data_IF_497582842467
#
_entry.id   IF_497582842467
#
_cell.length_a   1.000
_cell.length_b   1.000
_cell.length_c   1.000
_cell.angle_alpha   90.00
_cell.angle_beta   90.00
_cell.angle_gamma   90.00
#
_symmetry.space_group_name_H-M   'P 1'
#
loop_
_entity.id
_entity.type
_entity.pdbx_description
1 polymer ?
#
# COMPACT_ATOMS: atom_id res chain seq x y z
N UNK A 1 37.90 -32.32 48.17
CA UNK A 1 37.71 -30.77 47.34
C UNK A 1 38.66 -30.67 46.08
N UNK A 2 39.94 -31.35 46.23
CA UNK A 2 40.71 -31.14 44.66
C UNK A 2 40.38 -31.79 43.86
N UNK A 3 39.19 -32.90 43.92
CA UNK A 3 39.19 -34.06 42.07
C UNK A 3 37.62 -32.94 41.86
N UNK A 4 37.07 -32.27 42.97
CA UNK A 4 35.69 -31.75 41.96
C UNK A 4 36.29 -29.96 41.43
N UNK A 5 36.98 -29.58 42.06
CA UNK A 5 37.64 -28.28 41.05
C UNK A 5 38.34 -29.17 40.01
N UNK A 6 38.64 -29.81 39.49
CA UNK A 6 39.55 -30.15 38.16
C UNK A 6 38.24 -30.41 36.89
N UNK A 7 36.55 -31.15 37.65
CA UNK A 7 35.98 -31.45 37.29
C UNK A 7 35.16 -29.99 36.55
N UNK A 8 35.00 -28.86 37.40
CA UNK A 8 34.26 -27.80 37.30
C UNK A 8 35.04 -27.17 36.15
N UNK A 9 36.58 -27.00 36.29
CA UNK A 9 37.76 -26.54 35.10
C UNK A 9 37.00 -26.90 34.24
N UNK A 10 37.48 -28.14 33.58
CA UNK A 10 37.31 -28.98 32.52
C UNK A 10 35.62 -28.54 32.12
N UNK A 11 34.32 -29.20 32.60
CA UNK A 11 33.01 -28.84 32.21
C UNK A 11 33.05 -27.27 31.80
N UNK A 12 33.47 -26.27 32.44
CA UNK A 12 33.56 -24.79 31.88
C UNK A 12 34.34 -24.53 30.99
N UNK A 13 35.60 -25.34 30.47
CA UNK A 13 36.22 -25.12 29.48
C UNK A 13 36.05 -25.71 28.27
N UNK A 14 35.10 -27.02 27.97
CA UNK A 14 34.38 -27.13 26.96
C UNK A 14 33.28 -26.16 26.73
N UNK A 15 32.91 -24.81 27.25
CA UNK A 15 32.04 -24.31 26.83
C UNK A 15 32.80 -22.71 26.56
N UNK A 16 34.17 -23.02 26.91
CA UNK A 16 34.87 -21.64 26.91
C UNK A 16 34.86 -21.05 27.10
N UNK A 17 34.29 -21.19 28.57
CA UNK A 17 34.23 -19.98 30.02
C UNK A 17 35.30 -20.05 30.77
N UNK A 18 36.33 -19.69 30.88
CA UNK A 18 37.01 -19.30 32.37
C UNK A 18 36.40 -19.06 33.76
N UNK A 19 36.94 -20.41 34.12
CA UNK A 19 36.68 -20.28 35.48
C UNK A 19 36.16 -19.07 36.40
N UNK A 20 37.21 -17.87 36.36
CA UNK A 20 37.21 -16.73 37.10
C UNK A 20 35.81 -15.74 36.46
N UNK A 21 36.14 -16.24 35.01
CA UNK A 21 34.72 -15.30 34.36
C UNK A 21 33.07 -15.88 35.18
N UNK A 22 33.24 -16.88 35.31
CA UNK A 22 32.02 -18.45 35.97
C UNK A 22 31.54 -17.57 37.22
N UNK A 23 32.78 -17.47 38.01
CA UNK A 23 32.73 -16.60 39.49
C UNK A 23 32.35 -15.51 39.05
N UNK A 24 32.87 -14.18 38.54
CA UNK A 24 31.91 -13.26 38.35
C UNK A 24 30.52 -12.82 37.99
N UNK A 25 30.29 -13.53 37.21
CA UNK A 25 28.45 -13.80 36.92
C UNK A 25 28.17 -13.92 38.07
N UNK A 26 28.43 -15.49 38.76
CA UNK A 26 27.65 -15.33 40.24
C UNK A 26 27.48 -14.18 41.30
N UNK A 27 28.91 -13.90 41.04
CA UNK A 27 28.48 -12.67 42.14
C UNK A 27 27.91 -11.34 41.78
N UNK A 28 27.69 -11.13 40.28
CA UNK A 28 27.38 -10.17 39.83
C UNK A 28 25.57 -10.39 40.12
N UNK A 29 25.36 -11.41 39.80
CA UNK A 29 24.00 -12.05 39.87
C UNK A 29 23.64 -11.68 41.59
N UNK A 30 24.30 -12.36 41.89
CA UNK A 30 24.25 -12.40 43.93
C UNK A 30 24.12 -10.89 44.26
N UNK A 31 25.16 -9.95 43.76
CA UNK A 31 24.47 -8.57 43.92
C UNK A 31 23.29 -7.91 43.44
N UNK A 32 23.17 -8.20 42.45
CA UNK A 32 21.73 -7.61 41.36
C UNK A 32 20.45 -8.00 42.45
N UNK A 33 20.23 -9.30 43.19
CA UNK A 33 19.85 -10.07 43.86
C UNK A 33 19.56 -9.46 45.22
N UNK A 34 20.57 -8.51 45.42
CA UNK A 34 20.38 -7.47 47.16
C UNK A 34 19.98 -8.40 48.33
N UNK A 35 20.90 -9.86 47.91
CA UNK A 35 20.23 -10.83 48.83
C UNK A 35 22.17 -10.42 50.08
N UNK A 36 21.62 -9.96 51.27
CA UNK A 36 22.37 -9.62 51.99
C UNK A 36 23.40 -11.20 52.66
N UNK A 37 24.70 -11.51 52.09
CA UNK A 37 24.98 -12.97 51.65
C UNK A 37 25.91 -13.53 53.17
N UNK A 38 25.42 -12.54 54.51
CA UNK A 38 25.51 -12.59 55.80
C UNK A 38 24.35 -12.97 56.48
N UNK A 39 23.14 -13.11 56.19
CA UNK A 39 22.09 -13.48 56.75
C UNK A 39 20.59 -14.31 56.00
N UNK A 40 21.15 -14.46 55.06
CA UNK A 40 20.34 -15.74 54.30
C UNK A 40 20.95 -16.93 54.35
N UNK A 41 20.10 -18.14 54.23
CA UNK A 41 20.68 -19.58 54.68
C UNK A 41 20.94 -19.98 52.86
N UNK A 42 22.25 -20.85 53.01
CA UNK A 42 22.96 -21.15 52.06
C UNK A 42 21.89 -21.64 50.54
N UNK A 43 21.06 -22.66 51.37
CA UNK A 43 20.29 -23.42 50.44
C UNK A 43 18.89 -22.49 49.84
N UNK A 44 18.58 -21.37 50.44
CA UNK A 44 17.74 -20.28 49.75
C UNK A 44 18.75 -19.32 48.92
N UNK A 45 20.01 -19.03 48.95
CA UNK A 45 20.33 -18.34 47.62
C UNK A 45 20.54 -19.24 46.77
N UNK A 46 21.23 -20.49 46.57
CA UNK A 46 21.35 -21.35 45.38
C UNK A 46 20.25 -21.62 44.68
N UNK A 47 18.85 -21.42 45.55
CA UNK A 47 17.65 -21.95 44.99
C UNK A 47 17.11 -20.73 43.93
N UNK A 48 17.46 -19.44 45.04
CA UNK A 48 16.96 -17.96 43.97
C UNK A 48 18.14 -17.96 42.24
N UNK A 49 19.41 -18.11 42.68
CA UNK A 49 20.30 -18.63 41.54
C UNK A 49 19.68 -19.05 40.79
N UNK A 50 19.69 -20.60 40.66
CA UNK A 50 18.88 -21.51 39.63
C UNK A 50 17.78 -21.24 38.88
N UNK A 51 17.14 -20.55 40.05
CA UNK A 51 15.39 -19.84 38.89
C UNK A 51 15.57 -18.72 38.00
N UNK A 52 16.63 -18.10 38.64
CA UNK A 52 17.21 -16.53 37.80
C UNK A 52 17.88 -17.18 36.27
N UNK A 53 19.01 -18.37 36.76
CA UNK A 53 19.28 -19.05 35.17
C UNK A 53 18.58 -19.94 34.88
N UNK A 54 17.52 -20.46 35.38
CA UNK A 54 16.08 -21.04 34.36
C UNK A 54 15.49 -20.13 33.62
N UNK A 55 15.03 -18.82 34.02
CA UNK A 55 14.44 -17.53 33.54
C UNK A 55 14.98 -17.05 32.81
N UNK A 56 16.36 -16.53 32.67
CA UNK A 56 17.78 -16.01 31.34
C UNK A 56 17.47 -16.96 30.54
N UNK A 57 17.26 -18.09 30.86
CA UNK A 57 17.97 -19.35 29.45
C UNK A 57 16.17 -19.61 28.95
N UNK A 58 15.50 -19.76 29.69
CA UNK A 58 13.55 -19.55 29.21
C UNK A 58 13.64 -18.40 28.04
N UNK A 59 13.75 -17.10 28.60
CA UNK A 59 14.15 -15.93 28.20
C UNK A 59 14.92 -15.54 26.65
N UNK A 60 16.66 -16.41 26.85
CA UNK A 60 17.64 -16.06 25.92
C UNK A 60 16.72 -17.49 24.50
N UNK A 61 16.20 -18.51 25.11
CA UNK A 61 15.73 -19.34 23.73
C UNK A 61 14.70 -18.86 23.44
N UNK A 62 13.72 -18.20 23.94
CA UNK A 62 12.39 -17.27 23.55
C UNK A 62 12.66 -16.10 22.84
N UNK A 63 13.80 -15.54 23.18
CA UNK A 63 14.90 -14.80 22.16
C UNK A 63 15.20 -15.29 20.75
N UNK A 64 15.72 -16.47 20.85
CA UNK A 64 16.31 -16.89 19.74
C UNK A 64 15.22 -17.55 18.64
N UNK A 65 13.96 -17.88 19.22
CA UNK A 65 12.89 -18.64 18.52
C UNK A 65 11.92 -17.29 18.21
N UNK A 66 11.88 -16.46 18.68
CA UNK A 66 11.34 -15.31 17.76
C UNK A 66 11.80 -14.83 17.02
N UNK A 67 10.83 -14.71 15.88
CA UNK A 67 10.81 -14.10 14.27
C UNK A 67 10.77 -13.00 13.99
N UNK A 68 12.12 -12.46 13.33
CA UNK A 68 12.41 -11.06 13.41
C UNK A 68 11.42 -9.92 12.66
N UNK A 69 11.30 -8.89 12.68
CA UNK A 69 10.21 -7.75 12.04
C UNK A 69 10.62 -8.35 10.44
N UNK A 70 12.11 -7.70 9.85
CA UNK A 70 12.18 -8.24 8.39
C UNK A 70 11.41 -9.44 7.80
N UNK A 71 11.65 -10.88 8.69
CA UNK A 71 11.40 -12.20 8.18
C UNK A 71 9.55 -12.16 8.21
N UNK A 72 8.76 -11.60 9.07
CA UNK A 72 7.67 -11.56 9.38
C UNK A 72 6.96 -10.70 7.72
N UNK A 73 7.88 -9.28 7.63
CA UNK A 73 7.24 -8.49 7.06
C UNK A 73 7.25 -9.37 5.38
N UNK A 74 8.44 -9.98 5.26
CA UNK A 74 8.79 -10.68 3.99
C UNK A 74 7.60 -11.67 3.50
N UNK A 75 7.38 -12.79 4.67
CA UNK A 75 6.74 -13.72 4.86
C UNK A 75 5.04 -13.15 4.41
N UNK A 76 4.65 -12.29 5.51
CA UNK A 76 3.28 -11.20 5.14
C UNK A 76 3.23 -10.84 3.48
N UNK A 77 4.33 -10.23 2.88
CA UNK A 77 4.41 -10.31 1.19
C UNK A 77 4.14 -11.35 0.37
N UNK A 78 4.79 -12.28 0.66
CA UNK A 78 4.85 -14.08 0.10
C UNK A 78 3.31 -14.60 -0.19
N UNK A 79 2.79 -14.16 1.42
CA UNK A 79 1.64 -14.67 1.41
C UNK A 79 0.49 -14.59 0.71
N UNK A 80 0.92 -13.00 0.08
CA UNK A 80 -0.25 -12.14 -0.59
C UNK A 80 0.47 -12.19 -2.13
N UNK A 81 0.76 -13.33 -2.68
CA UNK A 81 1.80 -13.47 -4.25
C UNK A 81 0.36 -13.53 -5.11
N UNK A 82 -0.76 -13.92 -4.94
CA UNK A 82 -1.71 -14.48 -5.57
C UNK A 82 -2.79 -12.96 -5.05
N UNK A 83 -2.25 -11.82 -5.18
CA UNK A 83 -2.93 -10.09 -5.23
C UNK A 83 -2.69 -10.00 -6.81
N UNK A 84 -3.05 -8.50 -7.31
CA UNK A 84 -2.48 -8.39 -8.39
C UNK A 84 -1.12 -7.75 -7.98
N UNK A 85 -0.13 -7.88 -9.37
CA UNK A 85 0.83 -7.85 -9.10
C UNK A 85 1.11 -6.24 -9.07
N UNK A 86 0.40 -5.34 -9.15
CA UNK A 86 0.49 -2.96 -8.57
C UNK A 86 0.68 -3.51 -7.29
N UNK A 87 -0.43 -4.44 -6.56
CA UNK A 87 -0.56 -4.47 -5.28
C UNK A 87 0.95 -5.13 -4.91
N UNK A 88 1.55 -6.38 -5.47
CA UNK A 88 2.54 -7.01 -5.01
C UNK A 88 3.79 -6.01 -4.87
N UNK A 89 3.81 -5.52 -5.86
CA UNK A 89 5.00 -4.17 -6.06
C UNK A 89 4.99 -3.19 -4.67
N UNK A 90 3.58 -2.78 -4.73
CA UNK A 90 3.17 -1.79 -3.62
C UNK A 90 3.78 -2.44 -2.09
N UNK A 91 3.46 -3.61 -2.11
CA UNK A 91 3.82 -4.04 -0.53
C UNK A 91 5.04 -4.42 -0.60
N UNK A 92 5.56 -4.97 -1.67
CA UNK A 92 7.81 -4.93 -1.52
C UNK A 92 8.27 -3.51 -1.23
N UNK A 93 7.42 -2.61 -2.25
CA UNK A 93 8.31 -0.92 -1.62
C UNK A 93 8.00 -0.44 -0.77
N UNK A 94 7.02 -0.65 0.12
CA UNK A 94 7.26 -0.19 1.57
C UNK A 94 7.90 -1.01 2.30
N UNK A 95 7.91 -2.60 2.09
CA UNK A 95 8.52 -3.07 3.71
C UNK A 95 9.64 -2.70 3.08
N UNK A 96 10.96 -2.68 2.01
CA UNK A 96 12.17 -2.06 1.55
C UNK A 96 12.20 -0.95 2.34
N UNK A 97 11.19 0.07 2.44
CA UNK A 97 11.69 1.56 2.79
C UNK A 97 11.15 1.44 4.20
N UNK A 98 10.65 0.71 4.60
CA UNK A 98 9.95 0.49 6.74
C UNK A 98 12.11 -0.53 6.64
N UNK A 99 12.19 -1.28 6.17
CA UNK A 99 14.12 -2.14 6.33
C UNK A 99 14.84 -1.11 6.24
N UNK A 100 14.93 0.33 5.29
CA UNK A 100 15.84 0.69 5.26
C UNK A 100 15.97 1.83 6.24
N UNK A 101 14.78 1.94 7.49
CA UNK A 101 14.85 2.61 9.06
C UNK A 101 16.19 1.48 9.65
N UNK A 102 17.60 2.04 10.10
CA UNK A 102 18.16 1.12 11.15
C UNK A 102 17.97 0.23 11.96
N UNK A 103 17.99 -0.97 11.96
CA UNK A 103 17.98 -1.76 13.83
C UNK A 103 16.87 -1.92 13.21
N UNK A 104 15.79 -1.72 12.39
CA UNK A 104 14.68 -2.06 12.58
C UNK A 104 14.50 -3.36 12.13
N UNK A 105 14.88 -4.01 10.76
CA UNK A 105 14.73 -5.26 10.55
C UNK A 105 15.27 -6.43 11.38
N UNK A 106 16.35 -6.47 12.34
CA UNK A 106 16.53 -7.49 13.52
C UNK A 106 15.86 -7.27 14.74
N UNK A 107 14.59 -6.40 14.86
CA UNK A 107 14.14 -6.29 15.71
C UNK A 107 13.19 -7.52 16.29
N UNK A 108 12.83 -8.52 17.03
CA UNK A 108 12.12 -9.29 17.48
C UNK A 108 10.72 -8.84 16.91
N UNK A 109 9.29 -9.45 16.56
CA UNK A 109 8.86 -8.73 15.87
C UNK A 109 7.31 -8.78 17.66
N UNK A 110 7.22 -9.57 18.56
CA UNK A 110 7.35 -9.73 19.32
C UNK A 110 7.28 -8.41 20.61
N UNK A 111 8.71 -8.05 20.61
CA UNK A 111 9.37 -6.95 21.54
C UNK A 111 9.08 -5.20 20.52
N UNK A 112 8.30 -5.51 19.48
CA UNK A 112 7.80 -4.22 18.88
C UNK A 112 6.80 -3.26 19.70
N UNK A 113 6.99 -2.15 20.05
CA UNK A 113 6.08 -1.29 20.95
C UNK A 113 5.60 -0.44 19.73
N UNK A 114 3.62 -0.08 20.35
CA UNK A 114 3.16 0.92 19.13
C UNK A 114 4.19 2.41 19.18
N UNK A 115 5.04 2.73 20.19
CA UNK A 115 6.15 3.95 20.02
C UNK A 115 6.82 3.74 18.79
N UNK A 116 7.98 2.37 18.73
CA UNK A 116 8.38 1.79 18.07
C UNK A 116 7.90 1.90 16.72
N UNK A 117 6.92 1.43 16.34
CA UNK A 117 6.10 1.22 15.14
C UNK A 117 5.86 2.73 14.44
N UNK A 118 5.33 3.56 15.64
CA UNK A 118 5.00 5.02 14.99
C UNK A 118 6.60 6.19 14.47
N UNK A 119 7.44 5.45 15.42
CA UNK A 119 8.56 5.92 14.90
C UNK A 119 9.02 5.72 13.64
N UNK A 120 8.98 4.29 13.27
CA UNK A 120 9.14 3.46 11.93
C UNK A 120 8.38 3.99 10.70
N UNK A 121 7.28 4.81 10.94
CA UNK A 121 6.46 5.21 10.61
C UNK A 121 6.73 7.28 9.73
N UNK A 122 7.22 7.07 10.87
CA UNK A 122 7.86 8.91 10.53
C UNK A 122 9.12 8.82 10.33
N UNK A 123 9.98 7.82 10.11
CA UNK A 123 11.52 8.01 10.08
C UNK A 123 10.87 7.38 7.91
N UNK A 124 10.06 6.69 8.06
CA UNK A 124 9.87 5.65 6.72
C UNK A 124 9.44 7.00 5.75
N UNK A 125 8.03 7.33 6.12
CA UNK A 125 7.26 7.84 5.38
C UNK A 125 6.41 8.99 5.78
N UNK A 126 7.48 9.99 7.10
CA UNK A 126 6.75 11.16 7.36
C UNK A 126 6.73 12.43 6.58
N UNK A 127 7.73 12.26 5.10
CA UNK A 127 7.66 13.22 4.61
C UNK A 127 6.10 13.59 4.01
N UNK A 128 4.99 12.50 3.96
CA UNK A 128 4.00 12.56 3.01
C UNK A 128 3.14 11.80 3.80
N UNK A 129 2.06 12.15 4.10
CA UNK A 129 0.50 12.22 4.76
C UNK A 129 -0.42 10.44 3.69
N UNK A 130 0.34 10.77 2.41
CA UNK A 130 -0.73 9.65 1.89
C UNK A 130 0.26 8.19 2.20
N UNK A 131 1.98 8.52 2.07
CA UNK A 131 2.26 7.37 2.43
C UNK A 131 2.91 7.04 3.56
N UNK A 132 2.33 7.95 4.70
CA UNK A 132 2.26 7.39 5.82
C UNK A 132 1.35 6.63 6.30
N UNK A 133 -0.53 6.86 5.76
CA UNK A 133 -1.15 6.10 5.92
C UNK A 133 -1.48 4.76 5.03
N UNK A 134 -0.88 4.71 3.88
CA UNK A 134 -0.44 3.30 3.48
C UNK A 134 0.76 3.11 4.18
N UNK A 135 1.72 3.26 4.50
CA UNK A 135 2.37 2.43 5.10
C UNK A 135 1.97 2.25 6.81
N UNK A 136 1.44 2.79 6.96
CA UNK A 136 0.62 2.23 8.49
C UNK A 136 -0.34 1.07 8.13
N UNK A 137 -1.46 1.57 7.03
CA UNK A 137 -2.38 0.24 6.74
C UNK A 137 -1.19 -1.42 6.21
N UNK A 138 0.02 -0.95 5.78
CA UNK A 138 0.99 -2.05 5.44
C UNK A 138 1.68 -2.89 6.67
N UNK A 139 1.90 -1.95 7.39
CA UNK A 139 2.56 -2.10 8.30
C UNK A 139 1.81 -2.88 9.56
N UNK A 140 0.35 -2.34 10.28
CA UNK A 140 -0.80 -3.19 10.19
C UNK A 140 -1.06 -4.88 10.05
N UNK A 141 -0.89 -4.77 8.54
CA UNK A 141 -1.15 -5.74 7.84
C UNK A 141 0.19 -7.06 7.59
N UNK A 142 1.23 -6.24 8.06
CA UNK A 142 2.35 -7.20 8.66
C UNK A 142 2.17 -8.00 10.12
N UNK A 143 1.76 -7.17 10.93
CA UNK A 143 1.49 -7.48 12.75
C UNK A 143 0.46 -8.62 12.15
N UNK A 144 -0.60 -8.08 12.25
CA UNK A 144 -2.13 -9.02 11.61
C UNK A 144 -1.74 -10.26 11.21
N UNK A 145 -0.80 -9.99 10.10
CA UNK A 145 0.04 -11.88 9.69
C UNK A 145 0.01 -12.21 10.96
N UNK A 146 1.42 -11.88 11.47
CA UNK A 146 2.03 -12.23 12.96
C UNK A 146 1.17 -12.75 13.90
N UNK A 147 0.10 -12.15 14.47
CA UNK A 147 -0.82 -12.72 15.05
C UNK A 147 -1.47 -14.21 14.99
N UNK A 148 -2.02 -13.95 13.14
CA UNK A 148 -2.48 -15.18 12.74
C UNK A 148 -1.45 -16.06 12.89
N UNK A 149 0.03 -16.18 12.92
CA UNK A 149 0.80 -17.16 12.66
C UNK A 149 1.11 -17.24 14.44
N UNK A 150 1.40 -16.64 15.41
CA UNK A 150 1.07 -16.76 16.62
C UNK A 150 2.74 -16.08 16.82
N UNK A 151 3.28 -15.59 16.46
CA UNK A 151 4.36 -14.40 16.40
C UNK A 151 4.53 -13.72 17.35
N UNK A 152 3.48 -13.13 17.55
CA UNK A 152 3.12 -11.34 18.50
C UNK A 152 1.39 -12.00 18.85
N UNK A 153 1.05 -11.32 20.40
CA UNK A 153 0.12 -11.08 21.14
C UNK A 153 -1.14 -10.25 20.72
N UNK A 154 0.07 -9.18 19.98
CA UNK A 154 -1.43 -8.11 19.56
C UNK A 154 -0.70 -7.70 18.58
N UNK A 155 -1.30 -6.55 17.50
CA UNK A 155 -1.09 -5.92 17.08
C UNK A 155 -0.39 -4.12 17.67
N UNK A 156 0.86 -4.10 17.24
CA UNK A 156 0.91 -2.85 18.06
C UNK A 156 0.57 -1.23 17.91
N UNK A 157 0.34 -1.79 16.05
CA UNK A 157 -0.32 -0.06 15.11
C UNK A 157 -1.98 -0.42 14.86
N UNK A 158 -2.45 -1.25 15.93
CA UNK A 158 -3.81 -0.94 16.08
C UNK A 158 -3.94 0.53 17.01
N UNK A 159 -3.17 0.91 17.95
CA UNK A 159 -3.19 2.11 18.71
C UNK A 159 -2.64 3.21 17.94
N UNK A 160 -2.35 3.31 16.68
CA UNK A 160 -1.64 4.19 15.75
C UNK A 160 -2.75 5.30 14.78
N UNK A 161 -3.15 6.32 15.61
CA UNK A 161 -3.76 7.16 14.15
C UNK A 161 -3.40 7.20 13.60
N UNK A 162 -4.84 7.26 12.64
CA UNK A 162 -4.51 7.71 11.37
C UNK A 162 -4.60 9.25 10.93
N UNK A 163 -3.78 9.72 10.30
CA UNK A 163 -3.76 11.21 9.93
C UNK A 163 -5.17 11.51 9.42
N UNK A 164 -5.42 12.40 9.55
CA UNK A 164 -6.83 12.86 8.77
C UNK A 164 -5.71 13.67 7.28
N UNK A 165 -6.91 13.48 6.28
CA UNK A 165 -6.07 14.28 5.20
C UNK A 165 -7.83 14.95 4.30
N UNK A 166 -7.64 16.48 4.51
CA UNK A 166 -8.61 16.99 3.48
C UNK A 166 -8.35 15.76 1.88
N UNK A 167 -9.36 15.51 1.47
CA UNK A 167 -9.24 14.89 0.22
C UNK A 167 -9.56 15.95 -0.70
N UNK A 168 -8.53 16.55 -1.18
CA UNK A 168 -8.54 17.48 -2.21
C UNK A 168 -9.47 17.60 -3.14
N UNK A 169 -10.64 18.49 -3.21
CA UNK A 169 -11.36 17.99 -4.95
C UNK A 169 -10.96 18.15 -5.94
N UNK A 170 -10.94 17.00 -6.59
CA UNK A 170 -10.73 17.15 -8.21
C UNK A 170 -11.82 18.10 -9.06
N UNK A 171 -11.29 19.41 -9.13
CA UNK A 171 -11.77 20.17 -9.98
C UNK A 171 -11.43 19.33 -12.00
N UNK A 172 -12.81 18.93 -12.53
CA UNK A 172 -13.20 18.78 -13.82
C UNK A 172 -12.55 19.80 -14.54
N UNK A 173 -12.02 19.18 -15.80
CA UNK A 173 -11.37 20.01 -17.02
C UNK A 173 -12.38 20.94 -17.54
N UNK A 174 -12.67 22.02 -17.86
CA UNK A 174 -13.65 23.08 -18.71
C UNK A 174 -13.75 22.43 -20.08
N UNK A 175 -14.79 22.72 -20.59
CA UNK A 175 -14.96 22.11 -21.45
C UNK A 175 -14.16 22.79 -22.56
N UNK A 176 -13.68 23.51 -22.89
CA UNK A 176 -12.58 24.52 -23.45
C UNK A 176 -10.98 23.47 -23.18
N UNK A 177 -10.71 23.41 -21.97
CA UNK A 177 -9.46 22.52 -21.61
C UNK A 177 -9.60 20.86 -22.15
N UNK A 178 -11.07 20.57 -21.71
CA UNK A 178 -11.03 19.43 -22.46
C UNK A 178 -11.00 19.00 -24.15
N UNK A 179 -11.54 20.35 -24.57
CA UNK A 179 -11.81 20.30 -26.30
C UNK A 179 -10.04 20.45 -27.06
N UNK A 180 -9.92 21.12 -26.53
CA UNK A 180 -8.06 22.04 -26.64
C UNK A 180 -7.00 20.26 -26.28
N UNK A 181 -7.60 19.41 -25.42
CA UNK A 181 -6.56 18.25 -24.79
C UNK A 181 -6.82 17.32 -26.03
N UNK A 182 -8.38 17.21 -26.63
CA UNK A 182 -8.73 16.63 -27.93
C UNK A 182 -8.19 16.87 -28.75
N UNK A 183 -7.86 18.07 -29.34
CA UNK A 183 -7.22 18.71 -30.34
C UNK A 183 -5.67 18.38 -30.65
N UNK A 184 -4.97 18.62 -29.66
CA UNK A 184 -3.62 18.37 -29.29
C UNK A 184 -3.53 16.85 -29.65
N UNK A 185 -4.55 15.58 -29.19
CA UNK A 185 -4.29 14.70 -29.38
C UNK A 185 -4.61 14.29 -31.21
N UNK A 186 -5.61 15.07 -31.59
CA UNK A 186 -5.69 14.63 -33.76
C UNK A 186 -4.09 15.08 -33.88
N UNK A 187 -3.26 15.51 -33.31
CA UNK A 187 -1.84 15.44 -34.00
C UNK A 187 -1.06 14.15 -34.50
N UNK A 188 -0.51 14.64 -35.33
CA UNK A 188 0.22 13.08 -35.55
C UNK A 188 1.16 12.36 -34.27
N UNK A 189 1.73 13.22 -34.13
CA UNK A 189 2.88 12.46 -32.95
C UNK A 189 2.10 12.07 -31.92
N UNK A 190 0.72 12.68 -31.58
CA UNK A 190 0.11 12.32 -30.38
C UNK A 190 -1.39 11.54 -30.96
N UNK A 191 -1.88 11.17 -31.82
CA UNK A 191 -2.75 10.28 -32.73
C UNK A 191 -2.80 9.02 -31.94
N UNK A 192 -1.72 7.95 -31.34
CA UNK A 192 -2.16 7.09 -30.98
C UNK A 192 -2.70 7.08 -29.15
N UNK A 193 -2.60 8.14 -28.76
CA UNK A 193 -3.57 8.16 -27.83
C UNK A 193 -5.33 8.74 -27.08
N UNK A 194 -5.07 9.16 -29.36
CA UNK A 194 -6.88 9.83 -29.17
C UNK A 194 -7.84 8.57 -28.65
N UNK A 195 -7.82 7.58 -29.10
CA UNK A 195 -9.01 6.64 -28.13
C UNK A 195 -8.66 6.27 -26.78
N UNK A 196 -7.61 6.60 -26.20
CA UNK A 196 -7.49 6.45 -25.12
C UNK A 196 -7.82 7.32 -24.44
N UNK A 197 -7.75 8.69 -24.44
CA UNK A 197 -8.36 9.99 -24.18
C UNK A 197 -10.11 9.78 -24.00
N UNK A 198 -10.33 9.50 -25.22
CA UNK A 198 -11.57 9.41 -25.94
C UNK A 198 -12.26 8.74 -24.52
N UNK A 199 -11.82 7.13 -24.42
CA UNK A 199 -12.41 6.44 -23.21
C UNK A 199 -12.39 7.01 -21.75
N UNK A 200 -11.84 8.11 -21.60
CA UNK A 200 -11.47 8.48 -20.76
C UNK A 200 -12.60 9.63 -20.30
N UNK A 201 -12.60 10.19 -20.82
CA UNK A 201 -13.24 11.82 -21.03
C UNK A 201 -14.95 11.26 -21.46
N UNK A 202 -15.39 10.21 -22.07
CA UNK A 202 -16.63 9.96 -22.67
C UNK A 202 -17.31 8.99 -22.55
N UNK A 203 -16.52 7.98 -22.03
CA UNK A 203 -16.82 6.76 -21.48
C UNK A 203 -16.22 6.51 -19.65
N UNK A 204 -15.68 7.38 -19.12
CA UNK A 204 -15.67 7.81 -17.83
C UNK A 204 -14.47 6.43 -17.48
N UNK A 205 -13.59 5.86 -18.07
CA UNK A 205 -12.75 4.77 -17.63
C UNK A 205 -11.44 5.39 -17.17
N UNK A 206 -11.42 4.33 -15.87
CA UNK A 206 -9.89 4.58 -15.31
C UNK A 206 -8.67 4.48 -16.34
N UNK A 207 -7.39 5.27 -16.57
CA UNK A 207 -6.51 5.14 -16.88
C UNK A 207 -5.90 3.54 -17.28
N UNK A 208 -5.89 3.21 -15.56
CA UNK A 208 -5.53 1.26 -15.44
C UNK A 208 -6.26 0.51 -16.23
N UNK A 209 -8.08 0.98 -16.43
CA UNK A 209 -8.49 0.42 -17.12
C UNK A 209 -8.50 0.31 -18.49
N UNK A 210 -8.39 1.50 -19.11
CA UNK A 210 -7.88 1.96 -20.58
C UNK A 210 -6.75 1.14 -21.00
N UNK A 211 -5.60 1.14 -20.61
CA UNK A 211 -4.25 0.70 -20.22
C UNK A 211 -4.52 -1.28 -20.64
N UNK A 212 -5.39 -1.51 -19.89
CA UNK A 212 -5.56 -3.40 -20.18
C UNK A 212 -6.45 -3.54 -21.18
N UNK A 213 -7.72 -2.70 -22.14
CA UNK A 213 -8.63 -3.20 -22.93
C UNK A 213 -7.80 -3.75 -23.79
N UNK A 214 -8.01 -4.57 -24.33
CA UNK A 214 -7.87 -5.20 -26.15
C UNK A 214 -9.01 -4.64 -26.95
N UNK A 215 -9.27 -3.46 -27.86
CA UNK A 215 -10.15 -2.66 -28.99
C UNK A 215 -11.01 -3.46 -29.53
N UNK A 216 -10.04 -4.53 -29.81
CA UNK A 216 -10.71 -5.72 -31.11
C UNK A 216 -11.45 -6.54 -30.41
N UNK A 217 -11.43 -6.75 -29.22
CA UNK A 217 -12.63 -7.82 -27.80
C UNK A 217 -13.50 -6.98 -27.27
N UNK A 218 -13.07 -5.83 -26.92
CA UNK A 218 -13.55 -4.72 -25.60
C UNK A 218 -14.65 -4.16 -26.33
N UNK A 219 -13.94 -3.77 -27.59
CA UNK A 219 -15.05 -2.66 -28.13
C UNK A 219 -16.42 -3.33 -29.08
N UNK A 220 -17.40 -3.11 -28.76
CA UNK A 220 -18.55 -3.62 -29.86
C UNK A 220 -19.12 -2.41 -30.50
N UNK A 221 -18.31 -1.99 -32.00
CA UNK A 221 -18.34 -0.65 -32.55
C UNK A 221 -20.38 -1.00 -32.87
N UNK A 222 -20.80 -2.21 -33.20
CA UNK A 222 -22.08 -2.65 -33.99
C UNK A 222 -23.55 -1.64 -32.59
N UNK A 223 -22.75 -2.41 -31.56
CA UNK A 223 -23.80 -1.93 -29.95
C UNK A 223 -23.15 -0.52 -29.19
N UNK A 224 -22.20 -0.09 -30.01
CA UNK A 224 -21.69 1.26 -29.66
C UNK A 224 -21.91 1.31 -28.14
N UNK A 225 -20.33 0.22 -27.61
CA UNK A 225 -20.53 -0.50 -25.96
C UNK A 225 -18.96 -0.42 -26.16
N UNK A 226 -18.06 -0.48 -24.59
CA UNK A 226 -16.98 -0.75 -24.36
C UNK A 226 -17.50 -2.00 -23.29
N UNK A 227 -16.80 -2.94 -23.43
CA UNK A 227 -17.02 -3.92 -21.93
C UNK A 227 -15.58 -3.87 -21.32
N UNK A 228 -15.74 -3.57 -20.11
CA UNK A 228 -14.57 -3.38 -19.05
C UNK A 228 -15.00 -4.65 -18.01
N UNK A 229 -14.25 -5.92 -18.48
CA UNK A 229 -14.05 -7.15 -17.76
C UNK A 229 -13.67 -7.63 -16.12
N UNK A 230 -13.96 -8.49 -16.06
CA UNK A 230 -13.43 -8.49 -14.21
C UNK A 230 -12.29 -8.37 -14.27
N UNK A 231 -11.28 -9.12 -14.95
CA UNK A 231 -9.93 -8.74 -15.32
C UNK A 231 -9.13 -7.26 -15.76
N UNK A 232 -9.89 -6.67 -15.95
CA UNK A 232 -9.04 -5.53 -16.10
C UNK A 232 -9.99 -4.18 -15.16
N UNK A 233 -10.98 -4.42 -14.43
CA UNK A 233 -11.59 -4.01 -14.21
C UNK A 233 -10.80 -4.07 -12.61
N UNK A 234 -10.18 -2.68 -12.13
CA UNK A 234 -10.03 -2.48 -10.36
C UNK A 234 -10.65 -3.21 -8.88
N UNK A 235 -12.05 -2.64 -9.42
CA UNK A 235 -12.85 -3.40 -8.25
C UNK A 235 -13.35 -5.32 -8.44
N UNK A 236 -12.97 -5.21 -9.65
CA UNK A 236 -13.09 -7.20 -9.82
C UNK A 236 -14.56 -7.47 -10.83
N UNK A 237 -15.23 -6.57 -10.89
CA UNK A 237 -16.43 -6.19 -11.52
C UNK A 237 -16.36 -6.06 -13.18
N UNK A 238 -17.17 -6.72 -13.75
CA UNK A 238 -17.39 -6.07 -15.04
C UNK A 238 -18.39 -5.37 -15.23
N UNK A 239 -18.64 -4.50 -16.22
CA UNK A 239 -19.46 -4.01 -16.78
C UNK A 239 -19.46 -3.43 -18.42
N UNK A 240 -20.39 -3.05 -18.73
CA UNK A 240 -20.38 -2.40 -20.07
C UNK A 240 -21.07 -0.71 -20.21
N UNK A 241 -20.32 -0.10 -20.84
CA UNK A 241 -20.60 1.52 -20.80
C UNK A 241 -21.05 1.85 -22.47
N UNK A 242 -21.37 2.10 -22.16
CA UNK A 242 -21.89 3.37 -23.70
C UNK A 242 -20.42 3.95 -23.98
N UNK A 243 -20.33 3.27 -25.54
CA UNK A 243 -19.29 4.25 -26.16
C UNK A 243 -19.96 5.95 -27.25
N UNK A 244 -19.66 6.62 -25.83
CA UNK A 244 -19.97 8.11 -26.75
C UNK A 244 -19.62 8.25 -27.80
N UNK A 245 -19.97 9.58 -28.66
CA UNK A 245 -19.33 10.87 -28.82
C UNK A 245 -17.88 10.16 -30.36
N UNK A 246 -18.67 8.96 -30.83
CA UNK A 246 -17.73 8.68 -32.02
C UNK A 246 -17.53 9.11 -33.16
N UNK A 247 -18.39 10.20 -33.28
CA UNK A 247 -18.04 10.76 -34.18
C UNK A 247 -16.61 11.26 -34.61
N UNK A 248 -15.88 11.08 -36.06
CA UNK A 248 -14.87 11.53 -35.86
C UNK A 248 -13.73 9.91 -35.14
N UNK A 249 -14.23 9.72 -34.80
CA UNK A 249 -12.88 8.12 -34.60
C UNK A 249 -13.33 7.43 -35.31
N UNK A 250 -12.30 6.57 -36.09
CA UNK A 250 -12.17 5.81 -36.90
C UNK A 250 -11.77 4.24 -36.11
N UNK A 251 -12.59 2.93 -36.56
CA UNK A 251 -12.00 1.97 -36.05
C UNK A 251 -11.04 1.56 -35.87
N UNK A 252 -9.93 1.32 -37.20
CA UNK A 252 -8.69 1.59 -37.35
C UNK A 252 -7.47 2.32 -36.75
N UNK A 253 -7.93 3.41 -35.94
CA UNK A 253 -7.04 4.30 -35.49
C UNK A 253 -7.46 3.99 -33.83
N UNK A 254 -8.21 2.90 -33.81
CA UNK A 254 -8.68 2.91 -32.13
C UNK A 254 -7.54 1.94 -31.25
N UNK A 255 -6.62 2.22 -31.35
CA UNK A 255 -5.58 1.28 -30.76
C UNK A 255 -5.17 1.82 -29.24
N UNK A 256 -4.75 1.07 -28.39
CA UNK A 256 -3.72 1.27 -26.79
C UNK A 256 -2.45 0.89 -27.47
N UNK A 257 -2.06 2.23 -27.28
CA UNK A 257 -0.13 2.19 -27.59
C UNK A 257 0.21 1.14 -26.39
N UNK A 258 1.34 0.69 -26.86
CA UNK A 258 2.24 0.16 -25.69
C UNK A 258 3.20 0.83 -24.68
N UNK A 259 3.61 2.41 -25.14
CA UNK A 259 4.14 3.18 -24.39
C UNK A 259 2.54 4.19 -23.51
N UNK A 260 2.22 3.65 -23.29
CA UNK A 260 1.46 4.52 -23.29
C UNK A 260 1.44 5.78 -21.96
N UNK A 261 2.20 5.43 -20.43
CA UNK A 261 2.46 5.87 -19.69
C UNK A 261 3.15 7.43 -20.35
N UNK A 262 4.59 7.02 -20.83
CA UNK A 262 5.32 8.22 -21.69
C UNK A 262 4.24 8.67 -22.98
N UNK A 263 3.34 8.44 -23.65
CA UNK A 263 2.76 9.27 -24.34
C UNK A 263 1.79 9.65 -23.97
N UNK A 264 1.10 9.65 -23.21
CA UNK A 264 0.03 10.31 -22.07
C UNK A 264 0.48 11.56 -21.26
N UNK A 265 1.88 11.48 -20.95
CA UNK A 265 3.30 12.61 -20.21
C UNK A 265 3.02 12.97 -21.62
N UNK A 266 4.03 12.90 -22.72
CA UNK A 266 3.64 13.86 -23.60
C UNK A 266 2.79 14.40 -24.61
N UNK A 267 1.52 13.97 -24.25
CA UNK A 267 0.08 14.64 -24.76
C UNK A 267 -0.03 15.75 -23.96
N UNK A 268 -0.18 15.42 -22.66
CA UNK A 268 -0.42 16.42 -21.70
C UNK A 268 0.72 17.57 -21.72
N UNK A 269 1.83 17.71 -21.68
CA UNK A 269 2.89 18.81 -21.87
C UNK A 269 2.54 19.19 -22.81
N UNK A 270 2.10 18.60 -24.10
CA UNK A 270 2.09 19.67 -25.30
C UNK A 270 0.65 20.18 -25.28
N UNK A 271 -0.52 19.61 -24.48
CA UNK A 271 -1.85 20.54 -24.50
C UNK A 271 -1.59 21.51 -23.05
N UNK A 272 -0.21 21.91 -22.90
CA UNK A 272 0.25 22.95 -21.40
C UNK A 272 -0.28 22.96 -20.13
N UNK A 273 -0.32 21.14 -19.94
CA UNK A 273 -0.46 21.21 -18.79
C UNK A 273 0.68 20.78 -18.01
N UNK A 274 0.97 21.87 -16.86
CA UNK A 274 2.03 21.67 -16.42
C UNK A 274 1.57 20.52 -14.98
N UNK A 275 0.63 21.44 -14.24
CA UNK A 275 -0.12 20.28 -12.90
C UNK A 275 -0.80 19.46 -13.76
N UNK A 276 -1.16 17.56 -12.97
CA UNK A 276 -1.86 16.98 -13.84
C UNK A 276 -2.76 16.27 -12.80
N UNK A 277 -3.79 16.47 -12.01
CA UNK A 277 -4.25 15.62 -11.13
C UNK A 277 -4.73 14.22 -11.77
N UNK A 278 -4.62 13.08 -11.32
CA UNK A 278 -4.91 11.89 -11.73
C UNK A 278 -6.14 11.21 -11.32
N UNK A 279 -7.06 10.28 -12.77
CA UNK A 279 -8.58 10.75 -12.70
C UNK A 279 -9.07 11.62 -13.28
N UNK A 280 -8.69 12.68 -13.70
CA UNK A 280 -9.27 14.67 -13.57
C UNK A 280 -10.17 14.20 -14.69
N UNK A 281 -9.91 13.07 -15.84
CA UNK A 281 -11.03 12.94 -17.34
C UNK A 281 -12.19 12.46 -16.81
N UNK A 282 -11.38 11.58 -15.93
CA UNK A 282 -12.89 10.61 -15.04
C UNK A 282 -13.78 11.50 -14.52
N UNK A 283 -13.37 12.37 -13.52
CA UNK A 283 -14.08 13.48 -12.21
C UNK A 283 -14.34 14.54 -13.87
N UNK A 284 -14.22 14.56 -14.39
CA UNK A 284 -14.72 15.26 -15.72
C UNK A 284 -15.78 14.89 -16.50
N UNK A 285 -16.00 13.47 -16.91
CA UNK A 285 -16.93 12.71 -17.21
C UNK A 285 -18.12 12.49 -16.38
N UNK A 286 -17.88 12.43 -14.94
CA UNK A 286 -18.53 12.22 -13.64
C UNK A 286 -19.50 13.40 -13.97
N UNK A 287 -18.92 14.62 -13.95
CA UNK A 287 -19.40 15.76 -13.39
C UNK A 287 -20.62 16.09 -14.66
N UNK A 288 -19.87 16.10 -15.49
CA UNK A 288 -20.62 16.99 -16.64
C UNK A 288 -21.75 15.78 -17.14
N UNK A 289 -21.66 14.01 -16.79
CA UNK A 289 -22.94 13.44 -17.39
C UNK A 289 -23.79 13.76 -16.04
N UNK A 290 -23.61 14.16 -14.65
CA UNK A 290 -24.34 13.78 -13.82
C UNK A 290 -25.43 15.13 -13.81
N UNK A 291 -24.81 16.86 -14.36
CA UNK A 291 -25.02 17.74 -14.62
C UNK A 291 -26.20 17.42 -15.93
N UNK A 292 -25.72 16.69 -16.85
CA UNK A 292 -26.62 16.64 -18.71
C UNK A 292 -27.17 15.72 -18.62
N UNK A 293 -27.19 14.53 -18.38
CA UNK A 293 -28.29 13.35 -18.28
C UNK A 293 -29.29 13.26 -16.64
N UNK A 294 -28.65 14.16 -15.61
CA UNK A 294 -29.29 13.53 -14.34
C UNK A 294 -29.64 12.09 -13.45
N UNK A 295 -28.83 11.27 -14.79
CA UNK A 295 -29.23 9.47 -14.39
C UNK A 295 -27.94 9.28 -13.40
N UNK A 296 -28.23 9.29 -12.32
CA UNK A 296 -27.05 8.53 -11.43
C UNK A 296 -26.95 7.25 -11.24
N UNK A 297 -28.07 6.62 -11.26
CA UNK A 297 -27.94 5.00 -11.10
C UNK A 297 -27.20 4.70 -12.70
N UNK A 298 -27.33 5.08 -13.45
CA UNK A 298 -26.91 4.63 -14.80
C UNK A 298 -25.55 5.44 -14.74
N UNK A 299 -24.51 6.60 -14.40
CA UNK A 299 -23.83 7.33 -13.69
C UNK A 299 -22.68 6.09 -12.98
N UNK A 300 -23.63 5.39 -12.13
CA UNK A 300 -23.13 4.44 -10.92
C UNK A 300 -22.32 3.38 -11.74
N UNK A 301 -23.75 2.80 -12.59
CA UNK A 301 -23.03 1.39 -13.03
C UNK A 301 -21.89 1.58 -13.76
N UNK A 302 -21.74 2.71 -15.02
CA UNK A 302 -20.87 3.40 -15.92
C UNK A 302 -19.82 3.11 -15.14
N UNK A 303 -19.39 4.05 -14.48
CA UNK A 303 -17.97 4.43 -13.40
C UNK A 303 -17.75 3.03 -12.66
N UNK A 304 -18.84 1.77 -12.37
CA UNK A 304 -18.55 0.87 -11.88
C UNK A 304 -17.98 0.91 -10.48
N UNK A 305 -18.91 1.86 -9.91
CA UNK A 305 -18.81 2.43 -8.00
C UNK A 305 -19.72 1.45 -7.31
N UNK A 306 -19.50 0.86 -6.28
CA UNK A 306 -20.34 0.03 -5.54
C UNK A 306 -21.23 0.93 -4.70
N UNK A 307 -21.04 2.10 -4.10
CA UNK A 307 -21.41 3.44 -3.40
C UNK A 307 -22.07 4.75 -4.44
N UNK A 308 -23.26 4.67 -4.15
CA UNK A 308 -23.52 6.27 -4.81
C UNK A 308 -22.76 6.91 -4.19
N UNK A 309 -22.67 7.30 -2.42
CA UNK A 309 -22.19 8.53 -1.83
C UNK A 309 -20.23 8.76 -2.00
N UNK A 310 -19.53 7.57 -2.09
CA UNK A 310 -18.43 7.96 -2.68
C UNK A 310 -18.08 8.41 -4.31
N UNK A 311 -19.22 8.18 -5.16
CA UNK A 311 -19.36 8.88 -6.30
C UNK A 311 -20.02 10.17 -6.36
N UNK A 312 -20.61 11.04 -5.59
CA UNK A 312 -21.03 12.29 -4.99
C UNK A 312 -19.73 12.97 -4.36
N UNK A 313 -19.09 12.26 -3.15
CA UNK A 313 -18.36 12.97 -2.68
C UNK A 313 -17.11 13.02 -3.38
N UNK A 314 -16.21 12.04 -3.79
CA UNK A 314 -15.07 11.87 -4.84
C UNK A 314 -14.92 12.54 -6.05
N UNK A 315 -16.09 12.33 -6.83
CA UNK A 315 -16.11 12.69 -8.28
C UNK A 315 -16.94 13.43 -9.11
N UNK A 316 -17.46 13.97 -8.18
CA UNK A 316 -18.57 15.09 -8.46
C UNK A 316 -18.69 16.41 -7.92
N UNK A 317 -18.31 17.58 -8.74
CA UNK A 317 -18.35 18.91 -8.54
C UNK A 317 -19.41 19.35 -9.45
N UNK A 318 -20.10 20.28 -8.72
CA UNK A 318 -21.42 20.85 -9.21
C UNK A 318 -20.70 21.84 -11.02
N UNK A 319 -21.21 21.64 -11.63
CA UNK A 319 -20.94 22.45 -12.88
C UNK A 319 -21.94 22.58 -13.95
N UNK A 320 -21.64 23.87 -14.07
CA UNK A 320 -23.20 24.17 -14.78
C UNK A 320 -23.40 23.64 -16.65
N UNK A 321 -25.00 23.81 -16.36
CA UNK A 321 -25.55 22.77 -17.34
C UNK A 321 -25.27 23.41 -19.07
N UNK A 322 -25.25 24.62 -18.97
CA UNK A 322 -24.90 24.78 -20.29
C UNK A 322 -23.02 24.79 -20.78
N UNK A 323 -22.14 24.57 -19.86
CA UNK A 323 -20.59 23.70 -19.70
C UNK A 323 -21.26 21.94 -20.33
N UNK A 324 -21.85 21.48 -19.27
CA UNK A 324 -22.06 20.39 -19.34
C UNK A 324 -22.78 19.87 -21.23
N UNK A 325 -23.79 21.14 -21.53
CA UNK A 325 -24.43 21.16 -23.10
C UNK A 325 -23.42 21.42 -23.94
N UNK A 326 -22.00 22.08 -23.64
CA UNK A 326 -20.84 22.03 -24.02
C UNK A 326 -20.09 21.05 -24.31
N UNK A 327 -19.08 20.69 -22.99
CA UNK A 327 -18.52 19.41 -23.20
C UNK A 327 -19.41 18.50 -23.91
N UNK A 328 -20.80 17.98 -23.95
CA UNK A 328 -21.28 17.25 -25.08
C UNK A 328 -21.12 17.49 -26.17
N UNK A 329 -21.46 18.45 -26.80
CA UNK A 329 -21.48 18.82 -28.03
C UNK A 329 -20.42 18.71 -28.36
N UNK A 330 -19.41 19.55 -28.32
CA UNK A 330 -17.83 19.81 -28.53
C UNK A 330 -16.71 18.46 -28.78
N UNK A 331 -17.11 17.60 -29.12
CA UNK A 331 -17.00 16.21 -29.82
C UNK A 331 -17.12 15.89 -31.13
N UNK A 332 -17.52 16.82 -31.76
CA UNK A 332 -18.08 16.50 -33.09
C UNK A 332 -17.15 17.13 -33.80
#
# INVERSE_FOLDING_TARGET
>A
MKQNKKTITAALEEYNIRSMDAVRIVLDAVEQMGVDATAAPRAETISRLKRMVLLGVAALSAESATVRFEEAAWQSVEARRGRRPATCRDLRYFVRRMLRVEGVGSRPLRAMTTRECRSLLERAFGSSVHCYRKGRAILHSIFAYGVRQEWCDANPVDRIEVPSVEEATVEPLSPDAAAHLLQVARHRRHRAMRFSLHLMLYCGLRPAEVQRLRPDRDVLWDAQQVVVRPTVSKTGGGRMVPLRQVAGLRREDCCIPANWVNRWRALRRAAGFSHWVPDVCRHTFASYHAAYYRDMPALQLEMGHRDLSLLRSRYMLPVLRCDAARFWKNSM
#
